data_IF_913074970110
#
_entry.id   IF_913074970110
#
_cell.length_a   1.000
_cell.length_b   1.000
_cell.length_c   1.000
_cell.angle_alpha   90.00
_cell.angle_beta   90.00
_cell.angle_gamma   90.00
#
_symmetry.space_group_name_H-M   'P 1'
#
loop_
_entity.id
_entity.type
_entity.pdbx_description
1 polymer ?
#
# COMPACT_ATOMS: atom_id res chain seq x y z
N UNK A 1 41.18 46.89 -23.26
CA UNK A 1 40.18 47.18 -23.15
C UNK A 1 39.27 46.83 -24.16
N UNK A 2 38.69 46.06 -23.70
CA UNK A 2 37.74 45.14 -22.31
C UNK A 2 35.99 44.55 -23.30
N UNK A 3 35.85 43.36 -23.21
CA UNK A 3 34.87 42.34 -22.82
C UNK A 3 33.60 42.79 -23.50
N UNK A 4 32.95 42.35 -24.09
CA UNK A 4 31.53 41.82 -24.33
C UNK A 4 31.29 40.47 -25.16
N UNK A 5 31.52 39.80 -24.25
CA UNK A 5 30.71 38.19 -23.92
C UNK A 5 29.97 37.71 -23.39
N UNK A 6 29.07 37.04 -23.12
CA UNK A 6 27.97 36.36 -22.64
C UNK A 6 26.82 37.47 -22.68
N UNK A 7 25.85 37.28 -23.76
CA UNK A 7 24.48 37.28 -23.13
C UNK A 7 23.38 35.76 -23.89
N UNK A 8 23.73 34.93 -23.68
CA UNK A 8 23.26 33.76 -23.50
C UNK A 8 23.63 32.99 -22.45
N UNK A 9 22.77 32.10 -21.77
CA UNK A 9 23.12 31.21 -20.96
C UNK A 9 22.88 31.82 -19.36
N UNK A 10 21.56 32.10 -19.28
CA UNK A 10 20.38 32.38 -17.66
C UNK A 10 18.80 32.16 -18.31
N UNK A 11 19.07 31.21 -18.26
CA UNK A 11 17.35 30.91 -18.89
C UNK A 11 16.39 29.59 -18.62
N UNK A 12 17.30 28.89 -18.63
CA UNK A 12 17.78 27.20 -18.82
C UNK A 12 17.39 26.39 -17.25
N UNK A 13 17.20 27.06 -15.79
CA UNK A 13 17.31 26.02 -15.11
C UNK A 13 16.47 26.33 -14.08
N UNK A 14 15.20 26.42 -13.92
CA UNK A 14 14.32 26.20 -12.51
C UNK A 14 13.15 25.54 -12.89
N UNK A 15 12.58 24.49 -13.22
CA UNK A 15 11.51 23.84 -13.65
C UNK A 15 11.50 22.47 -13.41
N UNK A 16 12.60 21.92 -12.42
CA UNK A 16 12.51 20.30 -12.18
C UNK A 16 12.34 20.22 -10.33
N UNK A 17 11.00 20.94 -10.19
CA UNK A 17 10.15 21.16 -9.18
C UNK A 17 9.69 19.71 -8.85
N UNK A 18 9.55 18.61 -8.05
CA UNK A 18 8.61 18.37 -7.63
C UNK A 18 7.31 17.33 -8.66
N UNK A 19 7.84 16.45 -9.00
CA UNK A 19 6.63 15.22 -9.43
C UNK A 19 7.61 13.86 -8.49
N UNK A 20 8.49 13.77 -8.27
CA UNK A 20 9.35 12.24 -7.39
C UNK A 20 8.63 11.62 -6.03
N UNK A 21 7.99 12.44 -5.48
CA UNK A 21 6.98 12.08 -4.07
C UNK A 21 6.06 11.27 -4.41
N UNK A 22 5.09 11.50 -5.63
CA UNK A 22 4.09 10.62 -5.92
C UNK A 22 4.54 9.20 -7.06
N UNK A 23 5.51 9.41 -7.60
CA UNK A 23 6.22 7.83 -8.52
C UNK A 23 6.80 7.02 -7.34
N UNK A 24 7.33 7.47 -6.34
CA UNK A 24 8.24 6.34 -5.61
C UNK A 24 6.85 5.82 -4.24
N UNK A 25 5.86 6.62 -4.41
CA UNK A 25 4.80 6.29 -2.88
C UNK A 25 3.51 5.33 -4.35
N UNK A 26 3.70 5.56 -5.16
CA UNK A 26 3.37 4.31 -6.22
C UNK A 26 3.67 3.12 -6.42
N UNK A 27 5.22 3.46 -6.54
CA UNK A 27 6.47 2.30 -6.60
C UNK A 27 6.19 1.54 -5.13
N UNK A 28 5.98 2.24 -3.80
CA UNK A 28 6.63 1.39 -2.60
C UNK A 28 4.59 0.33 -2.10
N UNK A 29 4.16 1.21 -2.84
CA UNK A 29 1.94 0.68 -2.87
C UNK A 29 2.03 -0.20 -3.32
N UNK A 30 2.79 -0.47 -4.83
CA UNK A 30 2.13 -1.23 -5.97
C UNK A 30 3.75 -3.19 -5.76
N UNK A 31 4.84 -2.62 -5.65
CA UNK A 31 5.69 -3.34 -5.51
C UNK A 31 5.42 -4.33 -4.03
N UNK A 32 6.53 -5.53 -4.35
CA UNK A 32 6.66 -6.59 -3.17
C UNK A 32 7.15 -5.94 -1.95
N UNK A 33 6.80 -6.15 -0.93
CA UNK A 33 7.76 -5.40 0.61
C UNK A 33 6.64 -6.04 1.52
N UNK A 34 7.23 -5.71 2.69
CA UNK A 34 6.95 -6.74 4.33
C UNK A 34 6.17 -5.21 4.64
N UNK A 35 4.85 -5.31 5.46
CA UNK A 35 4.25 -4.02 6.27
C UNK A 35 3.84 -4.75 7.36
N UNK A 36 4.76 -3.76 8.23
CA UNK A 36 3.76 -4.35 10.18
C UNK A 36 2.58 -3.18 9.87
N UNK A 37 1.95 -3.57 11.29
CA UNK A 37 0.77 -3.31 11.66
C UNK A 37 1.26 -2.61 13.03
N UNK A 38 0.41 -1.77 14.02
CA UNK A 38 0.97 -0.90 14.49
C UNK A 38 1.91 -0.17 14.39
N UNK A 39 1.85 0.30 13.32
CA UNK A 39 2.32 1.71 13.14
C UNK A 39 3.98 1.19 13.02
N UNK A 40 3.78 0.21 12.56
CA UNK A 40 5.56 -0.27 11.93
C UNK A 40 6.04 -1.65 13.26
N UNK A 41 5.30 -1.49 14.15
CA UNK A 41 6.22 -2.47 15.03
C UNK A 41 5.81 -3.68 14.76
N UNK A 42 4.93 -3.87 13.64
CA UNK A 42 4.31 -5.36 13.44
C UNK A 42 5.56 -6.14 12.70
N UNK A 43 6.79 -5.50 12.29
CA UNK A 43 7.32 -5.51 11.51
C UNK A 43 8.88 -6.28 12.67
N UNK A 44 8.72 -6.11 13.39
CA UNK A 44 10.00 -6.44 14.55
C UNK A 44 9.54 -8.36 14.91
N UNK A 45 10.36 -9.22 13.84
CA UNK A 45 9.92 -10.32 14.42
C UNK A 45 9.08 -10.87 13.77
N UNK A 46 8.36 -9.78 13.14
CA UNK A 46 7.03 -10.38 11.94
C UNK A 46 5.53 -10.53 13.22
N UNK A 47 5.65 -9.81 14.70
CA UNK A 47 4.88 -9.90 15.55
C UNK A 47 3.18 -9.52 15.12
N UNK A 48 3.21 -8.52 13.60
CA UNK A 48 1.82 -8.73 13.20
C UNK A 48 2.13 -8.02 11.62
N UNK A 49 2.34 -9.08 10.96
CA UNK A 49 3.03 -8.53 9.27
C UNK A 49 1.98 -8.76 8.29
N UNK A 50 2.04 -8.45 7.15
CA UNK A 50 1.55 -8.68 5.34
C UNK A 50 2.95 -8.86 4.96
N UNK A 51 3.10 -9.85 4.60
CA UNK A 51 4.02 -10.34 4.12
C UNK A 51 3.99 -10.34 2.45
N UNK A 52 4.33 -9.67 1.06
CA UNK A 52 4.07 -9.81 -0.05
C UNK A 52 4.98 -9.87 -0.97
N UNK A 53 4.68 -11.51 -1.74
CA UNK A 53 5.85 -11.86 -2.57
C UNK A 53 5.45 -12.48 -3.41
N UNK A 54 5.42 -12.39 -4.98
CA UNK A 54 4.85 -13.63 -5.67
C UNK A 54 3.33 -13.31 -6.02
N UNK A 55 2.99 -12.07 -5.94
CA UNK A 55 1.30 -12.21 -5.56
C UNK A 55 0.50 -13.46 -4.63
N UNK A 56 1.19 -13.20 -3.65
CA UNK A 56 0.62 -13.79 -2.31
C UNK A 56 0.47 -12.59 -1.29
N UNK A 57 0.23 -12.58 -0.11
CA UNK A 57 -0.04 -11.51 0.65
C UNK A 57 -0.14 -13.00 2.21
N UNK A 58 0.89 -13.03 2.50
CA UNK A 58 1.21 -14.23 3.71
C UNK A 58 1.24 -13.43 5.24
N UNK A 59 0.10 -13.44 5.63
CA UNK A 59 -0.07 -13.05 7.02
C UNK A 59 0.71 -13.66 8.36
N UNK A 60 1.48 -12.50 8.81
CA UNK A 60 1.97 -13.11 10.45
C UNK A 60 1.12 -12.69 11.49
N UNK A 61 1.11 -13.44 12.72
CA UNK A 61 1.23 -12.71 14.31
C UNK A 61 2.28 -13.78 15.13
N UNK A 62 2.70 -12.92 15.67
CA UNK A 62 3.63 -13.65 16.63
C UNK A 62 4.48 -14.16 16.71
N UNK A 63 5.04 -13.74 15.25
CA UNK A 63 6.24 -14.61 14.25
C UNK A 63 6.23 -15.25 13.57
N UNK A 64 4.31 -15.70 13.43
CA UNK A 64 4.42 -17.61 13.24
C UNK A 64 3.21 -16.62 11.68
N UNK A 65 3.15 -17.90 11.04
CA UNK A 65 2.80 -17.60 9.55
C UNK A 65 0.90 -17.97 9.92
N UNK A 66 0.28 -17.28 9.75
CA UNK A 66 -1.35 -17.81 10.18
C UNK A 66 -2.14 -17.61 9.00
N UNK A 67 -1.90 -17.55 8.13
CA UNK A 67 -3.06 -17.54 6.84
C UNK A 67 -2.06 -17.11 5.67
N UNK A 68 -2.81 -17.10 4.30
CA UNK A 68 -1.97 -16.73 3.35
C UNK A 68 -3.31 -16.17 2.39
N UNK A 69 -3.67 -15.37 1.44
CA UNK A 69 -4.51 -14.71 0.90
C UNK A 69 -3.60 -14.18 -0.65
N UNK A 70 -4.17 -15.07 -1.99
CA UNK A 70 -3.52 -14.39 -3.22
C UNK A 70 -4.41 -13.24 -3.46
N UNK A 71 -2.99 -12.13 -3.68
CA UNK A 71 -3.10 -10.95 -4.28
C UNK A 71 -3.83 -10.82 -5.55
N UNK A 72 -4.70 -10.28 -5.81
CA UNK A 72 -4.88 -10.29 -7.34
C UNK A 72 -4.92 -9.08 -8.22
N UNK A 73 -4.57 -8.02 -7.25
CA UNK A 73 -4.67 -6.35 -7.57
C UNK A 73 -4.40 -5.36 -6.70
N UNK A 74 -3.82 -4.19 -7.25
CA UNK A 74 -4.05 -3.13 -6.15
C UNK A 74 -4.65 -1.89 -7.06
N UNK A 75 -5.81 -1.19 -6.38
CA UNK A 75 -5.76 0.11 -7.35
C UNK A 75 -5.69 1.30 -6.20
N UNK A 76 -4.34 2.37 -7.30
CA UNK A 76 -4.36 3.70 -6.61
C UNK A 76 -5.37 4.12 -6.60
N UNK A 77 -5.58 5.01 -5.79
CA UNK A 77 -6.93 6.17 -5.54
C UNK A 77 -5.88 7.62 -5.56
N UNK A 78 -6.52 8.69 -6.58
CA UNK A 78 -5.84 9.84 -6.61
C UNK A 78 -6.40 10.84 -6.31
N UNK A 79 -6.50 11.87 -5.50
CA UNK A 79 -7.22 13.44 -5.60
C UNK A 79 -7.83 13.45 -6.98
N UNK A 80 -9.13 13.85 -7.12
CA UNK A 80 -9.05 14.50 -8.24
C UNK A 80 -9.44 16.02 -8.17
N UNK A 81 -8.30 17.02 -8.50
CA UNK A 81 -8.79 18.17 -8.25
C UNK A 81 -9.35 18.70 -9.87
N UNK A 82 -10.13 19.72 -9.50
CA UNK A 82 -10.94 19.79 -10.73
C UNK A 82 -10.35 20.50 -11.66
N UNK A 83 -8.69 20.96 -11.85
CA UNK A 83 -8.31 22.02 -12.22
C UNK A 83 -6.78 21.37 -12.98
N UNK A 84 -6.49 20.43 -13.41
CA UNK A 84 -5.73 19.61 -14.44
C UNK A 84 -4.51 19.45 -14.08
N UNK A 85 -4.20 19.50 -12.99
CA UNK A 85 -2.73 19.21 -12.02
C UNK A 85 -2.68 17.91 -11.17
N UNK A 86 -2.30 16.49 -11.69
CA UNK A 86 -2.31 15.15 -11.31
C UNK A 86 -1.85 15.26 -9.57
N UNK A 87 -3.46 14.91 -8.86
CA UNK A 87 -3.44 15.33 -7.20
C UNK A 87 -2.66 13.93 -6.82
N UNK A 88 -2.85 14.44 -5.34
CA UNK A 88 -1.84 13.40 -4.37
C UNK A 88 -2.78 11.97 -4.25
N UNK A 89 -1.92 11.03 -3.81
CA UNK A 89 -2.05 9.76 -3.59
C UNK A 89 -2.80 9.82 -2.39
N UNK A 90 -4.68 9.70 -2.32
CA UNK A 90 -5.42 9.35 -1.45
C UNK A 90 -5.09 7.98 -0.64
N UNK A 91 -5.37 7.45 -1.22
CA UNK A 91 -6.11 5.66 -0.74
C UNK A 91 -5.22 4.54 -1.93
N UNK A 92 -5.25 3.47 -1.37
CA UNK A 92 -5.57 2.61 -2.53
C UNK A 92 -6.16 1.25 -2.15
N UNK A 93 -6.90 0.19 -2.88
CA UNK A 93 -7.98 -0.61 -2.41
C UNK A 93 -7.13 -1.81 -2.60
N UNK A 94 -6.91 -2.99 -1.62
CA UNK A 94 -6.40 -4.31 -2.17
C UNK A 94 -7.50 -5.15 -2.15
N UNK A 95 -7.44 -5.81 -3.67
CA UNK A 95 -7.97 -7.02 -4.26
C UNK A 95 -7.65 -8.36 -3.87
N UNK A 96 -7.72 -8.72 -2.99
CA UNK A 96 -7.47 -10.79 -2.82
C UNK A 96 -8.01 -11.59 -2.52
N UNK A 97 -8.19 -13.10 -2.63
CA UNK A 97 -8.93 -14.06 -2.76
C UNK A 97 -8.45 -14.85 -0.97
N UNK A 98 -9.10 -14.79 0.10
CA UNK A 98 -8.88 -15.35 1.37
C UNK A 98 -10.26 -16.05 2.11
N UNK A 99 -9.99 -16.84 3.37
CA UNK A 99 -10.78 -17.03 4.03
C UNK A 99 -12.16 -15.89 4.11
N UNK A 100 -13.20 -16.61 4.33
CA UNK A 100 -14.87 -15.83 4.53
C UNK A 100 -14.71 -16.13 6.39
N UNK A 101 -13.83 -14.53 6.90
CA UNK A 101 -13.92 -14.98 8.34
C UNK A 101 -15.27 -14.85 9.23
N UNK A 102 -16.52 -15.01 8.46
CA UNK A 102 -17.52 -15.61 9.20
C UNK A 102 -17.48 -17.03 8.86
N UNK A 103 -17.08 -17.76 8.18
CA UNK A 103 -17.27 -19.20 7.31
C UNK A 103 -16.13 -19.65 6.77
N UNK A 104 -14.59 -20.02 7.79
CA UNK A 104 -13.51 -20.46 6.89
C UNK A 104 -13.20 -21.37 6.11
N UNK A 105 -14.39 -22.56 5.96
CA UNK A 105 -14.48 -22.73 4.80
C UNK A 105 -14.76 -22.32 3.48
N UNK A 106 -15.26 -21.47 3.22
CA UNK A 106 -15.37 -20.80 1.92
C UNK A 106 -13.91 -19.67 1.54
N UNK A 107 -13.77 -19.28 0.12
CA UNK A 107 -12.93 -18.66 -0.12
C UNK A 107 -13.56 -17.36 -0.62
N UNK A 108 -13.35 -16.02 -0.63
CA UNK A 108 -14.12 -14.90 -1.19
C UNK A 108 -12.88 -13.65 -1.45
N UNK A 109 -13.81 -12.99 -2.11
CA UNK A 109 -12.82 -11.78 -2.65
C UNK A 109 -13.32 -10.65 -1.69
N UNK A 110 -11.70 -10.38 -1.14
CA UNK A 110 -11.72 -9.23 -0.05
C UNK A 110 -11.11 -7.92 -0.71
N UNK A 111 -12.25 -7.31 -0.59
CA UNK A 111 -11.60 -5.44 -1.22
C UNK A 111 -11.37 -4.90 0.09
N UNK A 112 -10.20 -4.27 0.75
CA UNK A 112 -9.53 -3.63 1.78
C UNK A 112 -9.37 -2.25 0.99
N UNK A 113 -9.85 -1.32 1.17
CA UNK A 113 -9.32 0.61 1.25
C UNK A 113 -8.53 0.81 2.28
N UNK A 114 -7.56 1.09 2.38
CA UNK A 114 -6.82 2.18 3.09
C UNK A 114 -6.86 3.73 2.45
N UNK A 115 -6.66 4.34 3.41
CA UNK A 115 -6.18 5.65 3.15
C UNK A 115 -4.72 5.76 2.91
N UNK A 116 -3.67 6.29 1.95
CA UNK A 116 -2.63 6.35 2.15
C UNK A 116 -1.89 7.87 2.47
N UNK A 117 -1.34 7.81 3.73
CA UNK A 117 -1.02 9.52 4.39
C UNK A 117 0.64 9.60 4.01
N UNK A 118 1.01 10.14 3.30
CA UNK A 118 2.38 10.65 2.74
C UNK A 118 2.63 11.99 3.66
N UNK A 119 3.93 12.18 3.91
CA UNK A 119 4.08 13.09 4.94
C UNK A 119 5.75 13.78 4.21
N UNK A 120 6.37 14.94 3.84
CA UNK A 120 8.12 15.32 3.41
C UNK A 120 8.80 14.63 4.57
N UNK A 121 9.54 13.39 3.64
CA UNK A 121 10.64 13.01 4.41
C UNK A 121 9.98 11.65 5.02
N UNK A 122 8.76 11.11 5.13
CA UNK A 122 7.97 10.31 5.97
C UNK A 122 7.95 9.15 4.88
N UNK A 123 8.29 7.72 4.99
CA UNK A 123 8.04 6.58 4.40
C UNK A 123 6.18 6.77 4.72
N UNK A 124 5.46 6.88 3.25
CA UNK A 124 4.11 6.82 3.16
C UNK A 124 3.40 4.99 4.55
N UNK A 125 2.08 5.34 4.91
CA UNK A 125 1.29 4.68 5.52
C UNK A 125 0.06 4.71 5.14
N UNK A 126 -0.32 3.61 5.55
CA UNK A 126 -1.76 2.84 5.14
C UNK A 126 -2.33 2.99 6.64
N UNK A 127 -3.84 3.73 6.40
CA UNK A 127 -4.85 3.11 7.44
C UNK A 127 -6.01 2.32 6.74
N UNK A 128 -6.44 1.05 7.59
CA UNK A 128 -7.31 0.68 7.35
C UNK A 128 -8.80 0.87 7.61
N UNK A 129 -9.41 1.47 6.50
CA UNK A 129 -10.64 1.70 6.59
C UNK A 129 -11.77 0.90 7.40
N UNK A 130 -12.86 1.74 8.19
CA UNK A 130 -13.74 0.62 9.12
C UNK A 130 -14.41 -0.13 8.83
N UNK A 131 -14.41 -0.33 7.41
CA UNK A 131 -15.27 -1.35 7.16
C UNK A 131 -14.54 -1.94 5.36
N UNK A 132 -14.66 -3.45 4.93
CA UNK A 132 -14.23 -4.09 3.85
C UNK A 132 -15.43 -4.76 3.49
N UNK A 133 -15.36 -4.51 1.90
CA UNK A 133 -16.39 -5.53 1.12
C UNK A 133 -15.99 -6.76 0.85
N UNK A 134 -16.31 -7.79 1.15
CA UNK A 134 -16.24 -9.48 0.62
C UNK A 134 -17.22 -9.64 -0.37
N UNK A 135 -16.88 -10.08 -1.67
CA UNK A 135 -17.40 -10.81 -2.62
C UNK A 135 -17.56 -12.16 -2.79
N UNK A 136 -18.60 -12.92 -2.92
CA UNK A 136 -18.42 -14.05 -3.23
C UNK A 136 -18.40 -14.84 -4.46
N UNK A 137 -17.42 -15.34 -5.19
CA UNK A 137 -17.15 -15.69 -6.27
C UNK A 137 -17.98 -15.84 -7.44
N UNK A 138 -18.94 -16.96 -7.24
CA UNK A 138 -19.46 -17.81 -8.05
C UNK A 138 -21.22 -16.53 -8.28
N UNK A 139 -22.12 -16.46 -6.93
CA UNK A 139 -22.94 -15.77 -6.59
C UNK A 139 -22.84 -14.30 -6.72
N UNK A 140 -21.71 -13.83 -7.18
CA UNK A 140 -21.32 -12.04 -6.72
C UNK A 140 -22.04 -11.41 -5.90
N UNK A 141 -22.50 -11.94 -4.62
CA UNK A 141 -23.35 -11.62 -3.89
C UNK A 141 -22.30 -10.37 -2.90
N UNK A 142 -22.12 -8.90 -2.74
CA UNK A 142 -21.77 -8.56 -1.66
C UNK A 142 -22.06 -8.10 -0.39
N UNK A 143 -21.24 -8.14 0.66
CA UNK A 143 -21.53 -7.77 2.10
C UNK A 143 -20.14 -6.57 2.37
N UNK A 144 -20.89 -5.92 3.42
CA UNK A 144 -19.54 -5.25 3.81
C UNK A 144 -19.89 -5.55 5.50
N UNK A 145 -18.44 -5.96 5.89
CA UNK A 145 -18.30 -6.31 7.08
C UNK A 145 -17.43 -4.71 8.02
N UNK A 146 -17.63 -5.29 9.35
CA UNK A 146 -16.30 -4.29 9.90
C UNK A 146 -14.94 -4.93 9.77
N UNK A 147 -13.90 -4.04 9.66
CA UNK A 147 -12.43 -4.34 9.27
C UNK A 147 -11.92 -4.41 10.58
N UNK A 148 -11.09 -5.27 11.09
CA UNK A 148 -10.64 -5.76 12.26
C UNK A 148 -9.60 -4.60 12.65
N UNK A 149 -8.94 -4.19 11.32
CA UNK A 149 -8.21 -2.99 11.78
C UNK A 149 -8.57 -1.66 12.02
N UNK A 150 -9.69 -2.17 11.80
CA UNK A 150 -10.01 -0.37 11.14
C UNK A 150 -9.25 1.23 12.25
N UNK A 151 -8.65 1.69 11.89
CA UNK A 151 -8.17 2.93 12.22
C UNK A 151 -6.76 2.17 12.51
N UNK A 152 -6.19 1.30 12.44
CA UNK A 152 -4.87 0.97 12.27
C UNK A 152 -3.95 1.16 11.32
N UNK A 153 -2.46 1.41 11.64
CA UNK A 153 -1.75 1.69 11.01
C UNK A 153 -1.27 0.58 10.77
N UNK A 154 -0.74 0.32 8.95
CA UNK A 154 0.41 -0.53 8.23
C UNK A 154 1.48 0.47 7.23
N UNK A 155 2.83 0.00 8.33
CA UNK A 155 3.66 0.44 7.52
C UNK A 155 4.46 -0.25 7.11
N UNK A 156 5.39 0.58 5.51
CA UNK A 156 6.64 -0.54 5.41
C UNK A 156 7.75 -1.11 6.13
N UNK A 157 7.77 -2.18 6.21
CA UNK A 157 9.12 -2.47 6.57
C UNK A 157 10.55 -2.02 6.42
N UNK A 158 11.64 -1.65 7.13
CA UNK A 158 12.64 -1.34 6.48
C UNK A 158 13.52 -2.29 5.60
N UNK A 159 14.38 -2.56 4.59
CA UNK A 159 14.64 -2.80 3.43
C UNK A 159 15.49 -3.81 4.07
N UNK A 160 15.70 -5.38 3.45
CA UNK A 160 16.12 -5.91 4.14
C UNK A 160 15.24 -6.97 5.26
N UNK A 161 14.35 -6.71 5.74
CA UNK A 161 13.31 -7.35 6.27
C UNK A 161 13.20 -9.04 5.65
N UNK A 162 13.41 -9.88 6.35
CA UNK A 162 13.85 -11.22 6.12
C UNK A 162 12.33 -12.00 5.98
N UNK A 163 11.23 -12.43 5.67
CA UNK A 163 10.31 -13.00 5.94
C UNK A 163 10.79 -14.75 5.92
N UNK A 164 10.73 -15.67 6.79
CA UNK A 164 10.84 -17.08 6.21
C UNK A 164 10.05 -17.54 5.25
N UNK A 165 10.99 -18.19 4.44
CA UNK A 165 9.90 -19.17 3.33
C UNK A 165 9.08 -20.00 4.07
N UNK A 166 7.50 -20.24 3.54
CA UNK A 166 6.46 -20.64 4.47
C UNK A 166 5.67 -21.83 3.41
N UNK A 167 5.91 -23.23 3.60
CA UNK A 167 5.25 -24.42 3.33
C UNK A 167 4.30 -23.88 3.42
N UNK A 168 3.08 -24.13 2.30
CA UNK A 168 1.56 -23.79 2.72
C UNK A 168 1.14 -25.18 2.03
#
# INVERSE_FOLDING_TARGET
MGRLINAIFLAGLMLAACTGGNDETEALLTRDHVWGWDNGAGCDGLIDAWVIRDGWIEMFRDGEPVDRALLQHREIERENHAEGVTGGIDGTVWYFIARDPASPGEVVQHRVRFTVSTGPRREPFLFAQPRRTLMHPETKQERRIEDPRKGQKLSPCPEGTIAPAVDW
#
